data_IF_349232262731
#
_entry.id   IF_349232262731
#
_cell.length_a   1.000
_cell.length_b   1.000
_cell.length_c   1.000
_cell.angle_alpha   90.00
_cell.angle_beta   90.00
_cell.angle_gamma   90.00
#
_symmetry.space_group_name_H-M   'P 1'
#
loop_
_entity.id
_entity.type
_entity.pdbx_description
1 polymer ?
#
# COMPACT_ATOMS: atom_id res chain seq x y z
N UNK A 1 -2.73 -17.94 -6.62
CA UNK A 1 -2.50 -17.30 -5.45
C UNK A 1 -2.72 -15.63 -6.38
N UNK A 2 -3.30 -15.09 -5.32
CA UNK A 2 -2.96 -13.12 -5.94
C UNK A 2 -1.90 -12.69 -5.57
N UNK A 3 -1.09 -12.46 -6.49
CA UNK A 3 -0.11 -12.12 -6.37
C UNK A 3 -0.23 -10.27 -4.72
N UNK A 4 -0.98 -9.79 -5.15
CA UNK A 4 -1.49 -8.84 -3.83
C UNK A 4 -1.06 -9.61 -2.63
N UNK A 5 -1.14 -10.93 -2.27
CA UNK A 5 -0.59 -11.71 -0.58
C UNK A 5 0.90 -11.71 -0.70
N UNK A 6 1.54 -11.12 -1.64
CA UNK A 6 3.35 -11.14 -1.57
C UNK A 6 3.33 -9.64 -1.01
N UNK A 7 2.62 -8.11 -1.63
CA UNK A 7 3.19 -6.89 -0.81
C UNK A 7 2.40 -6.82 0.26
N UNK A 8 2.10 -7.83 1.43
CA UNK A 8 1.20 -7.53 2.15
C UNK A 8 2.09 -8.79 3.39
N UNK A 9 2.94 -9.93 3.22
CA UNK A 9 3.22 -11.06 3.56
C UNK A 9 4.25 -10.33 3.63
N UNK A 10 5.62 -10.36 2.20
CA UNK A 10 6.89 -10.04 2.45
C UNK A 10 7.53 -8.63 3.28
N UNK A 11 6.58 -7.75 3.21
CA UNK A 11 6.53 -6.48 4.32
C UNK A 11 6.95 -7.18 5.76
N UNK A 12 5.64 -7.67 6.23
CA UNK A 12 5.68 -8.11 7.31
C UNK A 12 6.81 -9.22 7.80
N UNK A 13 6.86 -10.32 7.32
CA UNK A 13 7.71 -11.37 7.16
C UNK A 13 9.78 -10.50 7.60
N UNK A 14 9.65 -9.17 6.40
CA UNK A 14 10.74 -8.23 6.40
C UNK A 14 10.99 -8.05 7.57
N UNK A 15 9.86 -7.12 7.84
CA UNK A 15 10.26 -6.52 9.44
C UNK A 15 10.31 -7.56 10.58
N UNK A 16 9.49 -8.34 10.88
CA UNK A 16 9.93 -9.77 11.38
C UNK A 16 11.10 -9.81 11.80
N UNK A 17 11.55 -10.14 10.30
CA UNK A 17 13.44 -10.83 10.49
C UNK A 17 14.33 -9.46 10.92
N UNK A 18 13.82 -8.06 10.14
CA UNK A 18 14.59 -7.02 10.81
C UNK A 18 14.68 -7.08 12.10
N UNK A 19 13.79 -7.09 12.75
CA UNK A 19 13.36 -6.95 14.01
C UNK A 19 14.37 -7.77 15.25
N UNK A 20 14.30 -9.19 14.68
CA UNK A 20 14.78 -10.42 15.15
C UNK A 20 16.57 -10.62 14.98
N UNK A 21 17.02 -10.16 13.75
CA UNK A 21 18.49 -10.24 13.59
C UNK A 21 18.62 -8.68 13.64
N UNK A 22 18.49 -7.32 13.69
CA UNK A 22 18.79 -6.41 14.92
C UNK A 22 18.83 -6.29 16.23
N UNK A 23 20.43 -6.08 16.56
CA UNK A 23 20.95 -5.89 18.62
C UNK A 23 19.99 -4.93 18.99
N UNK A 24 19.31 -3.88 18.31
CA UNK A 24 18.68 -2.97 19.00
C UNK A 24 17.29 -3.23 20.38
N UNK A 25 17.43 -2.66 21.29
CA UNK A 25 15.97 -2.85 21.84
C UNK A 25 14.72 -2.89 20.87
N UNK A 26 13.75 -3.62 21.41
CA UNK A 26 12.93 -4.52 20.89
C UNK A 26 11.50 -3.37 21.61
N UNK A 27 11.52 -1.61 21.33
CA UNK A 27 10.70 -0.84 21.95
C UNK A 27 9.53 -0.71 20.95
N UNK A 28 8.40 -0.41 21.40
CA UNK A 28 7.22 -0.04 20.50
C UNK A 28 7.40 1.06 19.15
N UNK A 29 8.47 1.65 19.39
CA UNK A 29 8.66 2.80 18.74
C UNK A 29 9.75 1.89 16.96
N UNK A 30 10.19 1.44 17.96
CA UNK A 30 11.25 0.30 17.17
C UNK A 30 10.33 -0.66 15.97
N UNK A 31 9.34 -0.99 16.72
CA UNK A 31 8.33 -2.35 16.01
C UNK A 31 8.14 -1.12 14.96
N UNK A 32 7.10 -0.29 15.69
CA UNK A 32 6.41 0.47 14.54
C UNK A 32 7.36 1.40 12.79
N UNK A 33 8.59 1.40 13.95
CA UNK A 33 9.89 1.57 12.77
C UNK A 33 10.00 0.76 11.37
N UNK A 34 10.07 0.24 11.79
CA UNK A 34 10.55 -1.31 11.20
C UNK A 34 9.23 -1.85 10.23
N UNK A 35 7.92 -1.67 10.48
CA UNK A 35 7.09 -1.64 10.26
C UNK A 35 6.65 -1.08 9.31
N UNK A 36 6.59 0.21 9.61
CA UNK A 36 6.18 1.80 8.61
C UNK A 36 7.52 1.60 7.18
N UNK A 37 8.82 1.52 7.67
CA UNK A 37 10.14 1.03 6.64
C UNK A 37 9.49 -0.55 5.53
N UNK A 38 9.68 -1.36 5.97
CA UNK A 38 9.15 -2.41 4.91
C UNK A 38 7.54 -2.06 4.25
N UNK A 39 6.68 -1.89 4.81
CA UNK A 39 5.71 -1.36 4.12
C UNK A 39 5.56 -0.72 3.26
N UNK A 40 6.07 0.65 3.74
CA UNK A 40 6.21 1.57 2.67
C UNK A 40 7.40 1.35 1.85
N UNK A 41 8.60 0.64 1.87
CA UNK A 41 9.34 0.68 0.74
C UNK A 41 8.79 -0.45 -0.29
N UNK A 42 8.60 -1.79 0.40
CA UNK A 42 8.33 -2.87 0.15
C UNK A 42 6.68 -2.89 -0.69
N UNK A 43 5.55 -2.80 0.54
CA UNK A 43 4.41 -2.94 0.13
C UNK A 43 3.41 -1.76 -0.68
N UNK A 44 4.24 -0.38 -0.95
CA UNK A 44 3.66 0.47 -1.36
C UNK A 44 5.01 0.75 -2.40
N UNK A 45 6.07 0.85 -2.33
CA UNK A 45 7.15 1.05 -3.18
C UNK A 45 7.18 0.00 -4.38
N UNK A 46 7.66 -1.31 -3.89
CA UNK A 46 7.57 -2.40 -4.48
C UNK A 46 6.10 -2.37 -5.53
N UNK A 47 5.22 -2.42 -4.47
CA UNK A 47 3.95 -2.91 -4.97
C UNK A 47 3.31 -1.54 -5.91
N UNK A 48 3.16 -0.91 -5.66
CA UNK A 48 2.47 0.15 -6.54
C UNK A 48 3.18 0.50 -7.83
N UNK A 49 4.42 0.38 -7.83
CA UNK A 49 5.09 -0.06 -8.89
C UNK A 49 5.11 -0.72 -10.12
N UNK A 50 5.05 -2.37 -9.31
CA UNK A 50 4.86 -3.30 -10.03
C UNK A 50 2.97 -3.24 -10.99
N UNK A 51 2.08 -2.90 -9.75
CA UNK A 51 1.14 -2.51 -10.19
C UNK A 51 0.64 -1.46 -11.55
N UNK A 52 1.35 -0.81 -11.39
CA UNK A 52 1.37 0.32 -12.45
C UNK A 52 1.99 0.07 -13.67
N UNK A 53 3.00 -0.71 -13.66
CA UNK A 53 3.63 -0.85 -15.05
C UNK A 53 2.86 -2.36 -15.07
N UNK A 54 2.31 -3.11 -14.85
CA UNK A 54 1.16 -3.56 -15.25
C UNK A 54 -0.30 -3.11 -15.95
N UNK A 55 -0.71 -1.89 -15.26
CA UNK A 55 -1.59 -0.86 -15.57
C UNK A 55 -0.95 -0.20 -17.18
N UNK A 56 -0.06 -0.31 -17.04
CA UNK A 56 0.53 1.32 -18.07
C UNK A 56 1.38 0.19 -19.42
N UNK A 57 1.48 -0.92 -19.33
CA UNK A 57 1.94 -1.95 -20.05
C UNK A 57 0.76 -2.55 -21.19
N UNK A 58 0.20 -3.38 -20.02
CA UNK A 58 -1.12 -4.10 -20.70
C UNK A 58 -2.12 -4.19 -19.68
N UNK A 59 -2.94 -2.63 -20.27
CA UNK A 59 -4.26 -2.11 -19.47
C UNK A 59 -5.56 -3.07 -19.82
N UNK A 60 -5.28 -4.03 -20.72
CA UNK A 60 -6.56 -4.84 -20.68
C UNK A 60 -6.91 -6.08 -20.31
N UNK A 61 -5.31 -6.33 -19.59
CA UNK A 61 -5.60 -7.93 -18.63
C UNK A 61 -5.82 -7.12 -17.20
N UNK A 62 -6.05 -5.88 -17.12
CA UNK A 62 -6.38 -5.16 -15.84
C UNK A 62 -7.93 -5.19 -15.85
N UNK A 63 -8.45 -4.72 -17.11
CA UNK A 63 -9.54 -4.64 -17.66
C UNK A 63 -10.13 -5.69 -17.19
N UNK A 64 -9.77 -6.93 -17.98
CA UNK A 64 -10.32 -8.39 -17.97
C UNK A 64 -10.30 -8.70 -16.63
N UNK A 65 -9.40 -8.62 -15.54
CA UNK A 65 -9.42 -9.12 -14.33
C UNK A 65 -10.46 -7.82 -13.67
N UNK A 66 -10.52 -7.09 -13.59
CA UNK A 66 -11.78 -6.23 -12.45
C UNK A 66 -12.90 -6.23 -13.10
N UNK A 67 -13.23 -6.46 -14.84
CA UNK A 67 -14.61 -7.32 -14.91
C UNK A 67 -15.10 -6.23 -15.62
N UNK A 68 -14.05 -5.05 -15.84
CA UNK A 68 -14.28 -3.36 -16.27
C UNK A 68 -14.44 -3.47 -17.87
N UNK A 69 -15.14 -2.48 -18.25
CA UNK A 69 -14.75 -2.52 -19.84
C UNK A 69 -12.76 -1.60 -20.38
N UNK A 70 -12.33 -1.92 -21.04
CA UNK A 70 -11.36 -1.15 -21.10
C UNK A 70 -11.42 0.29 -21.79
N UNK A 71 -10.34 1.00 -20.48
CA UNK A 71 -10.54 2.29 -20.90
C UNK A 71 -8.92 3.00 -21.06
N UNK A 72 -8.94 4.03 -21.76
CA UNK A 72 -7.23 4.62 -21.67
C UNK A 72 -6.75 4.99 -20.56
N UNK A 73 -7.86 5.62 -19.21
CA UNK A 73 -7.76 6.07 -18.06
C UNK A 73 -7.30 4.77 -17.55
N UNK A 74 -6.65 3.50 -17.44
CA UNK A 74 -6.00 2.62 -16.98
C UNK A 74 -4.66 2.65 -16.92
N UNK A 75 -4.18 3.76 -17.91
CA UNK A 75 -2.48 3.94 -18.13
C UNK A 75 -2.32 5.03 -16.92
N UNK A 76 -3.46 6.01 -16.79
CA UNK A 76 -3.28 7.39 -16.11
C UNK A 76 -3.48 6.50 -14.72
N UNK A 77 -4.31 5.82 -14.38
CA UNK A 77 -3.90 5.06 -13.30
C UNK A 77 -3.08 4.02 -12.89
N UNK A 78 -2.28 3.87 -14.09
CA UNK A 78 -0.77 3.07 -13.92
C UNK A 78 0.27 3.93 -13.38
N UNK A 79 0.12 5.20 -14.06
CA UNK A 79 1.26 6.26 -13.82
C UNK A 79 0.70 6.41 -12.16
N UNK A 80 -0.44 7.20 -11.76
CA UNK A 80 -0.49 7.12 -10.27
C UNK A 80 -0.37 6.09 -9.39
N UNK A 81 -0.17 5.30 -9.60
CA UNK A 81 0.19 4.17 -8.89
C UNK A 81 1.89 3.90 -9.31
N UNK A 82 2.67 3.99 -10.15
CA UNK A 82 4.00 4.41 -10.10
C UNK A 82 4.47 5.88 -9.33
N UNK A 83 3.66 6.83 -9.45
CA UNK A 83 4.21 7.97 -8.57
C UNK A 83 4.04 7.38 -7.14
N UNK A 84 2.74 6.79 -6.58
CA UNK A 84 3.02 6.20 -5.26
C UNK A 84 3.99 5.17 -5.27
N UNK A 85 4.51 4.18 -5.21
CA UNK A 85 5.88 3.25 -6.19
C UNK A 85 6.88 4.27 -5.65
N UNK A 86 7.21 5.51 -6.14
CA UNK A 86 8.43 6.57 -6.36
C UNK A 86 8.37 6.66 -4.84
N UNK A 87 7.06 7.43 -4.66
CA UNK A 87 7.08 8.12 -2.86
C UNK A 87 7.50 6.76 -2.22
N UNK A 88 7.01 5.61 -1.81
CA UNK A 88 7.45 4.61 -0.60
C UNK A 88 8.49 4.39 -1.05
N UNK A 89 9.59 3.78 -1.89
CA UNK A 89 10.85 3.70 -2.27
C UNK A 89 11.70 5.00 -1.38
N UNK A 90 11.20 6.42 -1.66
CA UNK A 90 12.28 7.23 -1.35
C UNK A 90 11.82 7.41 0.82
N UNK A 91 10.38 6.60 0.46
CA UNK A 91 10.31 6.87 2.33
C UNK A 91 11.15 5.85 2.90
N UNK A 92 12.03 4.74 2.51
CA UNK A 92 12.93 4.63 2.96
C UNK A 92 14.27 4.80 3.08
N UNK A 93 14.69 5.89 2.37
CA UNK A 93 15.90 6.90 2.75
C UNK A 93 15.28 8.09 3.36
N UNK A 94 14.58 8.32 3.43
CA UNK A 94 13.51 9.68 3.46
C UNK A 94 12.63 10.01 4.51
N UNK A 95 12.65 10.03 5.85
CA UNK A 95 11.47 10.08 6.96
C UNK A 95 10.82 10.96 6.60
N UNK A 96 10.71 12.14 6.34
CA UNK A 96 9.70 13.30 5.60
C UNK A 96 8.63 12.59 4.60
N UNK A 97 8.84 11.73 3.85
CA UNK A 97 8.33 10.96 3.10
C UNK A 97 7.01 10.09 3.14
N UNK A 98 7.22 9.52 4.77
CA UNK A 98 6.37 8.92 5.32
C UNK A 98 4.90 9.51 5.18
N UNK A 99 4.94 10.57 5.51
CA UNK A 99 3.08 11.18 5.63
C UNK A 99 2.54 11.55 4.69
N UNK A 100 3.53 12.06 3.56
CA UNK A 100 3.24 12.53 1.98
C UNK A 100 2.82 10.93 1.42
N UNK A 101 3.36 9.76 1.41
CA UNK A 101 3.48 8.74 0.28
C UNK A 101 2.32 8.08 1.48
N UNK A 102 2.22 7.78 2.58
CA UNK A 102 0.60 7.25 3.16
C UNK A 102 -0.51 8.32 2.80
N UNK A 103 -0.36 9.65 2.96
CA UNK A 103 -1.60 10.41 2.17
C UNK A 103 -2.08 10.23 0.89
N UNK A 104 -0.91 10.27 -0.14
CA UNK A 104 -0.73 10.11 -1.42
C UNK A 104 -2.25 8.61 -2.01
N UNK A 105 -1.37 7.90 -1.08
CA UNK A 105 -1.72 6.18 -1.84
C UNK A 105 -3.53 5.95 -0.64
N UNK A 106 -3.69 6.70 0.63
CA UNK A 106 -4.48 6.27 1.28
C UNK A 106 -5.78 7.03 0.23
N UNK A 107 -5.25 8.39 -0.14
CA UNK A 107 -6.81 8.96 -1.27
C UNK A 107 -7.21 8.20 -2.24
N UNK A 108 -6.15 7.71 -3.03
CA UNK A 108 -6.35 7.01 -4.09
C UNK A 108 -7.24 5.71 -3.67
N UNK A 109 -6.49 4.62 -2.70
CA UNK A 109 -7.18 3.18 -2.41
C UNK A 109 -8.22 3.47 -2.34
N UNK A 110 -8.73 4.75 -1.50
CA UNK A 110 -10.18 4.71 -0.92
C UNK A 110 -11.37 5.50 -1.88
N UNK A 111 -10.71 5.95 -2.96
CA UNK A 111 -11.46 6.49 -3.98
C UNK A 111 -11.45 4.92 -4.75
N UNK A 112 -10.56 4.18 -5.18
CA UNK A 112 -11.16 3.54 -5.85
C UNK A 112 -11.83 2.03 -4.87
N UNK A 113 -12.03 1.61 -3.50
CA UNK A 113 -12.62 1.28 -2.83
C UNK A 113 -14.15 1.90 -3.21
N UNK A 114 -14.24 3.35 -3.24
CA UNK A 114 -15.85 3.52 -3.82
C UNK A 114 -15.72 2.99 -4.74
N UNK A 115 -15.14 3.26 -6.11
CA UNK A 115 -15.68 2.77 -7.36
C UNK A 115 -15.53 1.10 -7.32
N UNK A 116 -14.95 0.26 -6.00
CA UNK A 116 -15.52 -1.20 -6.20
C UNK A 116 -16.72 -1.57 -5.89
N UNK A 117 -17.12 -0.69 -4.58
CA UNK A 117 -18.13 -0.74 -3.76
C UNK A 117 -19.57 -0.35 -4.93
N UNK A 118 -19.63 0.57 -5.48
CA UNK A 118 -20.52 1.11 -6.60
C UNK A 118 -20.46 0.01 -7.82
N UNK A 119 -19.39 -0.48 -8.24
CA UNK A 119 -19.38 -1.50 -9.25
C UNK A 119 -20.14 -2.54 -8.95
N UNK A 120 -19.98 -2.98 -7.49
CA UNK A 120 -21.01 -4.07 -6.99
C UNK A 120 -22.40 -4.00 -6.36
N UNK A 121 -22.23 -2.90 -6.33
CA UNK A 121 -24.01 -2.47 -6.01
C UNK A 121 -24.80 -2.07 -7.54
N UNK A 122 -24.00 -1.52 -8.14
CA UNK A 122 -24.82 -1.36 -9.11
C UNK A 122 -24.63 -2.43 -10.21
N UNK A 123 -23.78 -3.24 -10.48
CA UNK A 123 -23.32 -3.92 -11.72
C UNK A 123 -23.42 -5.24 -10.89
N UNK A 124 -23.64 -6.03 -9.78
CA UNK A 124 -23.32 -7.26 -9.51
C UNK A 124 -21.95 -7.81 -9.77
N UNK A 125 -20.75 -6.52 -10.00
CA UNK A 125 -19.51 -7.05 -10.69
C UNK A 125 -18.76 -7.76 -9.16
N UNK A 126 -18.25 -8.91 -9.13
CA UNK A 126 -17.98 -9.92 -8.28
C UNK A 126 -16.36 -10.12 -8.62
N UNK A 127 -15.95 -9.69 -9.75
CA UNK A 127 -14.82 -10.28 -10.36
C UNK A 127 -13.77 -10.45 -9.58
N UNK A 128 -12.46 -10.67 -9.64
CA UNK A 128 -11.50 -11.10 -8.59
C UNK A 128 -10.36 -9.76 -8.47
N UNK A 129 -10.80 -8.81 -9.33
CA UNK A 129 -10.14 -7.49 -9.29
C UNK A 129 -11.09 -6.43 -8.93
N UNK A 130 -12.33 -6.75 -8.66
CA UNK A 130 -13.28 -5.88 -8.11
C UNK A 130 -13.53 -6.12 -6.71
N UNK A 131 -13.59 -7.38 -6.59
CA UNK A 131 -14.26 -7.67 -4.71
C UNK A 131 -13.17 -8.71 -4.05
N UNK A 132 -13.73 -8.74 -3.06
CA UNK A 132 -12.37 -9.65 -2.03
C UNK A 132 -11.32 -9.03 -1.52
N UNK A 133 -10.29 -9.93 -2.13
CA UNK A 133 -9.05 -9.24 -1.65
C UNK A 133 -8.89 -8.01 -2.06
N UNK A 134 -8.98 -7.40 -3.42
CA UNK A 134 -8.71 -6.19 -3.82
C UNK A 134 -9.26 -4.87 -3.16
N UNK A 135 -10.00 -4.99 -2.58
CA UNK A 135 -11.49 -4.00 -2.15
C UNK A 135 -11.01 -4.37 -0.35
N UNK A 136 -10.55 -5.19 -0.33
CA UNK A 136 -10.36 -5.42 1.68
C UNK A 136 -8.87 -4.54 1.88
N UNK A 137 -8.25 -4.89 1.15
CA UNK A 137 -6.71 -4.12 0.74
C UNK A 137 -6.61 -2.85 0.51
N UNK A 138 -7.74 -2.28 -0.46
CA UNK A 138 -8.05 -0.99 -0.93
C UNK A 138 -8.19 0.00 1.04
N UNK A 139 -9.01 -0.74 1.33
CA UNK A 139 -9.44 0.02 2.47
C UNK A 139 -8.97 -0.37 3.68
N UNK A 140 -8.28 -1.76 4.26
CA UNK A 140 -7.32 -1.74 5.31
C UNK A 140 -6.14 -1.34 4.88
N UNK A 141 -5.51 -1.36 4.17
CA UNK A 141 -4.14 -0.93 4.13
C UNK A 141 -3.58 0.81 4.31
N UNK A 142 -4.27 1.28 3.53
CA UNK A 142 -4.31 2.79 3.94
C UNK A 142 -4.50 3.26 5.63
N UNK A 143 -5.33 2.60 6.29
CA UNK A 143 -5.81 2.32 7.75
C UNK A 143 -4.81 2.12 8.61
N UNK A 144 -4.62 1.15 8.32
CA UNK A 144 -3.19 0.14 8.77
C UNK A 144 -1.88 1.21 8.76
N UNK A 145 -1.74 1.98 7.36
CA UNK A 145 -0.41 2.58 7.62
C UNK A 145 -0.48 3.75 8.25
N UNK A 146 -1.76 4.21 8.66
CA UNK A 146 -2.19 5.95 9.04
C UNK A 146 -2.02 5.32 10.78
N UNK A 147 -2.50 4.33 11.18
CA UNK A 147 -2.50 3.62 12.95
C UNK A 147 -1.06 3.71 12.83
N UNK A 148 0.01 3.09 12.26
CA UNK A 148 1.25 2.87 12.21
C UNK A 148 1.95 4.44 12.57
N UNK A 149 1.48 4.98 10.98
CA UNK A 149 2.38 6.51 11.91
C UNK A 149 1.88 7.24 13.02
N UNK A 150 0.92 7.16 13.33
CA UNK A 150 0.22 8.23 14.38
C UNK A 150 0.89 7.20 15.69
N UNK A 151 1.02 5.65 15.66
CA UNK A 151 1.81 5.46 16.78
C UNK A 151 3.41 5.58 16.83
N UNK A 152 4.02 5.31 15.41
CA UNK A 152 5.57 5.88 15.38
C UNK A 152 5.78 7.43 16.13
N UNK A 153 4.65 8.40 15.97
CA UNK A 153 5.18 9.75 16.07
C UNK A 153 4.70 9.86 17.33
N UNK A 154 3.60 9.65 18.16
CA UNK A 154 3.13 9.01 19.89
C UNK A 154 4.40 8.50 20.44
N UNK A 155 4.97 7.95 20.30
CA UNK A 155 6.03 6.81 20.58
C UNK A 155 7.70 7.81 20.74
N UNK A 156 7.50 8.18 19.32
CA UNK A 156 8.91 8.86 19.60
C UNK A 156 9.03 10.49 20.17
N UNK A 157 7.82 10.63 20.21
CA UNK A 157 7.86 12.09 20.78
C UNK A 157 7.96 12.03 22.73
N UNK A 158 7.47 10.50 23.31
CA UNK A 158 7.45 10.01 24.55
C UNK A 158 9.12 9.91 25.02
N UNK A 159 9.91 9.10 23.65
CA UNK A 159 11.00 8.55 24.11
C UNK A 159 12.15 10.35 23.94
N UNK A 160 11.55 11.34 23.30
CA UNK A 160 12.27 12.25 23.28
C UNK A 160 12.47 13.34 24.52
N UNK A 161 10.93 12.82 25.25
CA UNK A 161 11.04 13.81 27.09
C UNK A 161 11.45 13.44 28.04
N UNK A 162 11.84 11.74 27.64
CA UNK A 162 12.51 11.48 29.14
C UNK A 162 13.88 11.74 28.98
#
# INVERSE_FOLDING_TARGET
>A
MEISYIFVGVPLLGAVIHLFVSKKPRSLNRITELLLLWYLGVGIGVGSLFSGLVQVISPEIVAQSTGWGYSPFLREVGFANISYGILGLLAVRFRNFWAPAIIAYAVFMWGAAAGHIYEIQQNANLSVGNAGTVLYLDILMPLFLIILLLVYQKTLKKDSSS
#
